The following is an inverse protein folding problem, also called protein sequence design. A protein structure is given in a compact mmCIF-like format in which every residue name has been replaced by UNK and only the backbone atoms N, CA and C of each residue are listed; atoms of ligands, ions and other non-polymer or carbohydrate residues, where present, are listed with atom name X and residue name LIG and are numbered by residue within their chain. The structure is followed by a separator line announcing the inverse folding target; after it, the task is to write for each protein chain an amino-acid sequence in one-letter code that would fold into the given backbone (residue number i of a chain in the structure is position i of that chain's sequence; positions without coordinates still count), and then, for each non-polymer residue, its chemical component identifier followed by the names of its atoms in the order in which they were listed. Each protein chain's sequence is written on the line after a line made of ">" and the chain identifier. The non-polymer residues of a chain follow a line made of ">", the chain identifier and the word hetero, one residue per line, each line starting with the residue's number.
data_IF_557520080733
#
_entry.id   IF_557520080733
#
_cell.length_a   1.000
_cell.length_b   1.000
_cell.length_c   1.000
_cell.angle_alpha   90.00
_cell.angle_beta   90.00
_cell.angle_gamma   90.00
#
_symmetry.space_group_name_H-M   'P 1'
#
loop_
_entity.id
_entity.type
_entity.pdbx_description
1 polymer ?
#
# COMPACT_ATOMS: atom_id res chain seq x y z
N UNK A 1 16.29 -9.94 -21.47
CA UNK A 1 16.01 -11.25 -20.91
C UNK A 1 15.21 -11.42 -18.95
N UNK A 2 16.27 -10.46 -18.19
CA UNK A 2 15.69 -10.54 -16.97
C UNK A 2 14.68 -9.04 -16.78
N UNK A 3 14.88 -8.51 -17.14
CA UNK A 3 13.17 -7.31 -17.46
C UNK A 3 11.96 -8.37 -17.96
N UNK A 4 12.42 -9.03 -18.21
CA UNK A 4 10.83 -9.99 -19.10
C UNK A 4 10.76 -11.04 -18.40
N UNK A 5 11.96 -11.79 -17.67
CA UNK A 5 11.35 -13.01 -16.43
C UNK A 5 10.84 -12.49 -15.32
N UNK A 6 11.62 -10.99 -14.76
CA UNK A 6 11.29 -10.33 -13.77
C UNK A 6 9.63 -10.20 -14.06
N UNK A 7 9.55 -9.31 -15.10
CA UNK A 7 7.89 -9.09 -15.28
C UNK A 7 6.92 -10.56 -15.06
N UNK A 8 6.96 -11.71 -15.87
CA UNK A 8 6.34 -12.72 -15.98
C UNK A 8 6.32 -13.20 -14.42
N UNK A 9 7.48 -13.37 -13.62
CA UNK A 9 7.16 -13.87 -12.12
C UNK A 9 6.32 -12.96 -11.73
N UNK A 10 6.17 -11.37 -11.81
CA UNK A 10 5.45 -10.59 -10.97
C UNK A 10 3.89 -10.73 -11.41
N UNK A 11 3.80 -11.19 -12.49
CA UNK A 11 2.43 -11.74 -13.60
C UNK A 11 1.91 -12.88 -13.22
N UNK A 12 2.78 -14.20 -12.72
CA UNK A 12 2.71 -15.35 -12.12
C UNK A 12 2.09 -14.82 -10.52
N UNK A 13 2.94 -14.28 -9.98
CA UNK A 13 2.80 -14.05 -8.45
C UNK A 13 1.59 -13.06 -8.27
N UNK A 14 0.84 -12.29 -9.23
CA UNK A 14 -0.51 -11.63 -9.32
C UNK A 14 -1.25 -12.43 -9.67
N UNK A 15 -1.28 -13.56 -10.31
CA UNK A 15 -2.38 -15.14 -10.41
C UNK A 15 -2.35 -15.12 -9.26
N UNK A 16 -1.41 -15.55 -8.41
CA UNK A 16 -1.32 -16.41 -7.45
C UNK A 16 -2.05 -15.64 -6.44
N UNK A 17 -1.70 -14.41 -6.01
CA UNK A 17 -1.98 -13.68 -5.08
C UNK A 17 -3.76 -13.10 -5.13
N UNK A 18 -3.98 -13.00 -6.76
CA UNK A 18 -5.42 -13.14 -6.74
C UNK A 18 -6.36 -13.84 -6.89
N UNK A 19 -5.75 -15.40 -6.82
CA UNK A 19 -6.63 -16.75 -6.48
C UNK A 19 -6.58 -16.73 -5.11
N UNK A 20 -5.54 -16.57 -4.24
CA UNK A 20 -5.91 -16.02 -3.08
C UNK A 20 -7.07 -15.19 -2.39
N UNK A 21 -7.15 -14.34 -2.81
CA UNK A 21 -8.41 -13.46 -2.25
C UNK A 21 -9.83 -13.97 -2.02
N UNK A 22 -9.79 -13.91 -1.19
CA UNK A 22 -12.03 -13.87 -0.81
C UNK A 22 -12.67 -13.44 -1.70
N UNK A 23 -13.33 -14.04 -2.66
CA UNK A 23 -14.39 -13.85 -3.76
C UNK A 23 -15.24 -12.68 -3.24
N UNK A 24 -15.55 -13.11 -1.62
CA UNK A 24 -16.27 -11.84 -0.44
C UNK A 24 -15.62 -10.74 0.13
N UNK A 25 -14.28 -10.66 0.17
CA UNK A 25 -13.72 -9.36 0.95
C UNK A 25 -13.91 -8.68 -0.10
N UNK A 26 -14.02 -6.74 0.55
CA UNK A 26 -14.02 -5.50 -0.25
C UNK A 26 -13.00 -5.85 -1.18
N UNK A 27 -12.94 -5.21 -2.81
CA UNK A 27 -11.44 -4.53 -2.82
C UNK A 27 -10.49 -4.26 -2.56
N UNK A 28 -9.58 -4.73 -2.29
CA UNK A 28 -8.33 -3.96 -1.55
C UNK A 28 -7.47 -2.79 -2.39
N UNK A 29 -8.17 -2.50 -3.42
CA UNK A 29 -7.70 -1.56 -4.68
C UNK A 29 -9.10 -0.82 -5.10
N UNK A 30 -9.99 0.11 -4.80
CA UNK A 30 -11.05 0.53 -6.00
C UNK A 30 -10.23 1.62 -6.16
N UNK A 31 -10.60 1.59 -7.33
CA UNK A 31 -10.45 2.58 -8.18
C UNK A 31 -10.85 3.81 -8.58
N UNK A 32 -10.34 4.74 -8.24
CA UNK A 32 -11.37 6.51 -8.11
C UNK A 32 -10.91 7.13 -9.40
N UNK A 33 -11.40 6.95 -10.64
CA UNK A 33 -10.80 7.47 -11.70
C UNK A 33 -10.77 9.06 -11.66
N UNK A 34 -11.75 9.64 -10.85
CA UNK A 34 -11.86 11.31 -10.35
C UNK A 34 -10.53 11.59 -9.94
N UNK A 35 -9.76 10.36 -8.93
CA UNK A 35 -8.14 11.06 -7.87
C UNK A 35 -7.60 11.17 -9.24
N UNK A 36 -7.76 10.46 -10.40
CA UNK A 36 -6.41 11.43 -11.19
C UNK A 36 -5.27 12.24 -11.11
N UNK A 37 -5.96 13.17 -11.17
CA UNK A 37 -5.03 14.60 -11.05
C UNK A 37 -4.13 14.65 -9.27
N UNK A 38 -4.78 13.75 -8.47
CA UNK A 38 -4.41 13.52 -7.15
C UNK A 38 -2.89 12.50 -7.36
N UNK A 39 -2.91 11.50 -8.38
CA UNK A 39 -1.83 10.57 -8.56
C UNK A 39 -0.42 11.66 -9.24
N UNK A 40 -0.84 12.70 -10.17
CA UNK A 40 0.58 13.49 -10.46
C UNK A 40 0.93 14.26 -8.79
N UNK A 41 -0.41 14.85 -8.33
CA UNK A 41 0.84 15.27 -6.88
C UNK A 41 1.63 14.41 -5.92
N UNK A 42 1.32 13.16 -6.48
CA UNK A 42 2.48 12.12 -6.06
C UNK A 42 3.78 11.67 -6.67
N UNK A 43 3.71 12.56 -7.83
CA UNK A 43 4.54 12.42 -8.86
C UNK A 43 4.19 10.69 -9.93
N UNK A 44 3.04 10.73 -9.85
CA UNK A 44 2.70 9.63 -10.96
C UNK A 44 3.24 8.24 -9.99
N UNK A 45 3.31 7.15 -10.46
CA UNK A 45 4.16 5.76 -10.45
C UNK A 45 5.17 5.88 -9.42
N UNK A 46 6.13 6.52 -10.31
CA UNK A 46 7.59 6.81 -9.57
C UNK A 46 7.85 7.18 -8.27
N UNK A 47 7.09 8.40 -8.19
CA UNK A 47 6.70 8.60 -7.42
C UNK A 47 5.79 8.52 -6.00
N UNK A 48 4.96 7.59 -6.18
CA UNK A 48 4.81 6.69 -5.18
C UNK A 48 5.70 5.08 -5.21
N UNK A 49 6.51 4.76 -5.89
CA UNK A 49 7.49 3.64 -5.85
C UNK A 49 8.54 4.33 -4.57
N UNK A 50 8.78 6.13 -4.85
CA UNK A 50 10.13 6.71 -3.95
C UNK A 50 9.41 7.00 -2.71
N UNK A 51 8.01 6.57 -2.63
CA UNK A 51 7.89 7.00 -1.52
C UNK A 51 7.35 6.02 -0.79
N UNK A 52 7.24 4.88 -1.37
CA UNK A 52 6.66 3.71 -0.88
C UNK A 52 8.92 3.48 -0.09
N UNK A 53 9.41 3.34 -0.44
CA UNK A 53 11.07 3.07 -0.21
C UNK A 53 11.16 4.28 0.73
N UNK A 54 10.50 4.96 1.45
CA UNK A 54 11.08 6.29 2.71
C UNK A 54 9.88 5.85 3.20
N UNK A 55 8.71 5.38 3.33
CA UNK A 55 7.63 4.86 4.28
C UNK A 55 7.79 4.00 4.93
N UNK A 56 8.71 2.96 4.21
CA UNK A 56 9.16 1.47 4.73
C UNK A 56 10.52 1.74 5.62
N UNK A 57 11.41 2.77 5.40
CA UNK A 57 12.71 2.97 5.86
C UNK A 57 12.01 3.66 7.18
N UNK A 58 11.16 4.72 7.26
CA UNK A 58 10.34 4.88 8.80
C UNK A 58 9.55 3.86 9.14
N UNK A 59 8.91 3.20 9.20
CA UNK A 59 8.43 2.11 9.67
C UNK A 59 9.77 0.90 10.37
N UNK A 60 10.68 0.64 9.45
CA UNK A 60 11.71 0.12 9.75
C UNK A 60 12.49 0.80 11.17
N UNK A 61 12.75 2.28 11.10
CA UNK A 61 12.88 2.95 12.40
C UNK A 61 12.11 3.27 13.44
N UNK A 62 11.09 2.97 13.54
CA UNK A 62 9.81 3.36 14.48
C UNK A 62 9.54 1.94 15.41
N UNK A 63 9.54 1.82 16.77
CA UNK A 63 10.09 0.94 17.54
C UNK A 63 9.11 0.00 17.91
N UNK A 64 7.85 0.64 17.54
CA UNK A 64 6.61 0.19 17.40
C UNK A 64 5.91 -1.06 16.12
N UNK A 65 6.49 -0.34 14.85
CA UNK A 65 5.71 -0.54 13.55
C UNK A 65 7.47 -1.74 13.40
N UNK A 66 8.64 -1.68 13.19
CA UNK A 66 9.52 -2.08 13.06
C UNK A 66 9.55 -3.81 12.92
N UNK A 67 8.68 -4.40 13.94
CA UNK A 67 8.65 -5.86 14.97
C UNK A 67 7.69 -6.01 13.02
N UNK A 68 6.90 -5.62 13.01
CA UNK A 68 5.27 -5.82 11.75
C UNK A 68 6.74 -6.18 10.50
N UNK A 69 7.56 -5.60 10.08
CA UNK A 69 8.29 -5.49 8.83
C UNK A 69 9.42 -5.98 9.02
N UNK A 70 10.13 -6.26 10.02
CA UNK A 70 11.66 -6.76 9.96
C UNK A 70 11.95 -8.06 9.15
N UNK A 71 10.95 -9.19 9.21
CA UNK A 71 10.67 -10.27 8.53
C UNK A 71 9.78 -10.55 7.57
N UNK A 72 9.60 -8.91 7.28
CA UNK A 72 8.68 -8.87 5.80
C UNK A 72 9.36 -9.11 4.50
N UNK A 73 8.75 -9.40 3.47
CA UNK A 73 9.48 -9.39 2.36
C UNK A 73 8.79 -7.94 2.02
N UNK A 74 9.90 -6.77 2.53
CA UNK A 74 9.81 -5.13 2.16
C UNK A 74 9.88 -5.00 0.90
N UNK A 75 10.33 -5.42 -0.34
CA UNK A 75 10.36 -5.08 -2.11
C UNK A 75 8.93 -5.29 -2.20
N UNK A 76 8.43 -6.68 -1.65
CA UNK A 76 6.76 -6.98 -2.02
C UNK A 76 6.12 -5.89 -1.30
N UNK A 77 6.56 -5.89 -0.14
CA UNK A 77 5.09 -4.95 0.68
C UNK A 77 5.39 -2.98 -0.49
N UNK A 78 6.31 -2.64 -0.58
CA UNK A 78 6.62 -1.54 -1.35
C UNK A 78 5.77 -1.79 -2.64
N UNK A 79 5.91 -2.71 -3.12
CA UNK A 79 5.43 -2.53 -4.68
C UNK A 79 3.95 -2.65 -4.57
N UNK A 80 3.53 -3.67 -3.41
CA UNK A 80 2.10 -4.06 -3.97
C UNK A 80 1.20 -2.70 -2.78
N UNK A 81 2.29 -1.79 -2.10
CA UNK A 81 1.33 -0.25 -1.58
C UNK A 81 1.76 0.62 -2.44
N UNK A 82 2.53 0.79 -3.42
CA UNK A 82 2.53 1.51 -4.69
C UNK A 82 1.57 1.23 -5.75
N UNK A 83 1.03 -0.26 -6.37
CA UNK A 83 0.30 -0.62 -6.73
C UNK A 83 -0.98 -0.08 -6.82
N UNK A 84 -1.26 -0.45 -5.14
CA UNK A 84 -2.39 -0.14 -4.57
C UNK A 84 -2.94 1.16 -4.47
N UNK A 85 -1.94 2.12 -4.24
CA UNK A 85 -2.15 3.64 -4.13
C UNK A 85 -2.30 4.09 -5.86
N UNK A 86 -1.74 3.54 -6.59
CA UNK A 86 -1.83 4.27 -8.52
C UNK A 86 -3.20 3.41 -8.86
N UNK A 87 -3.74 2.54 -8.34
CA UNK A 87 -5.05 2.08 -8.14
C UNK A 87 -6.28 2.74 -8.03
N UNK A 88 -6.02 3.15 -6.56
CA UNK A 88 -6.73 3.80 -5.71
C UNK A 88 -6.89 5.68 -6.10
N UNK A 89 -5.78 5.83 -6.83
CA UNK A 89 -5.81 7.07 -7.50
C UNK A 89 -6.29 7.18 -8.59
N UNK A 90 -6.44 6.34 -9.14
CA UNK A 90 -7.14 6.32 -10.74
C UNK A 90 -5.99 5.82 -11.68
N UNK A 91 -4.70 5.72 -11.31
CA UNK A 91 -3.86 5.37 -12.48
C UNK A 91 -4.13 3.74 -13.02
N UNK A 92 -3.20 3.62 -14.35
CA UNK A 92 -3.46 2.45 -15.01
C UNK A 92 -2.84 1.45 -14.64
N UNK A 93 -2.47 1.26 -13.07
CA UNK A 93 -2.10 0.08 -12.46
C UNK A 93 -2.75 -1.29 -12.36
N UNK A 94 -2.32 -2.35 -12.27
CA UNK A 94 -3.04 -3.38 -11.91
C UNK A 94 -2.41 -3.53 -9.97
N UNK A 95 -3.13 -3.75 -8.74
CA UNK A 95 -2.94 -4.44 -7.56
C UNK A 95 -2.52 -6.00 -7.69
N UNK A 96 -1.58 -6.30 -7.16
CA UNK A 96 -1.07 -8.01 -7.79
C UNK A 96 -0.84 -8.22 -5.90
N UNK A 97 -1.35 -7.50 -4.82
CA UNK A 97 -1.62 -8.25 -3.44
C UNK A 97 -2.93 -8.60 -3.10
N UNK A 98 -2.83 -9.64 -2.01
CA UNK A 98 -4.33 -10.45 -1.15
C UNK A 98 -4.78 -9.29 -0.88
N UNK A 99 -6.17 -9.65 -0.30
CA UNK A 99 -6.87 -8.71 0.33
C UNK A 99 -6.97 -8.04 1.41
N UNK A 100 -7.12 -7.02 2.15
CA UNK A 100 -6.63 -6.71 3.30
C UNK A 100 -6.98 -7.58 4.38
N UNK A 101 -7.85 -8.20 4.37
CA UNK A 101 -8.17 -9.31 5.58
C UNK A 101 -6.86 -10.06 6.04
N UNK A 102 -6.76 -11.06 4.23
CA UNK A 102 -5.78 -12.34 4.23
C UNK A 102 -4.43 -11.52 4.66
N UNK A 103 -4.40 -10.25 4.66
CA UNK A 103 -2.97 -9.80 4.47
C UNK A 103 -2.20 -9.43 6.12
N UNK A 104 -3.31 -9.70 6.83
CA UNK A 104 -3.29 -8.60 7.54
C UNK A 104 -3.26 -9.62 9.00
N UNK A 105 -3.94 -10.86 8.43
CA UNK A 105 -4.72 -11.91 9.53
C UNK A 105 -3.63 -12.38 10.54
N UNK A 106 -3.81 -12.59 11.79
CA UNK A 106 -2.32 -13.43 12.79
C UNK A 106 -1.85 -12.22 13.23
N UNK A 107 -1.60 -11.22 12.87
CA UNK A 107 -0.60 -10.15 13.23
C UNK A 107 -0.93 -10.11 14.53
N UNK A 108 -1.94 -9.55 14.83
CA UNK A 108 -2.25 -8.48 16.54
C UNK A 108 -2.29 -7.08 16.31
N UNK A 109 -2.58 -7.09 15.46
CA UNK A 109 -2.93 -5.06 15.08
C UNK A 109 -3.67 -4.88 15.78
N UNK A 110 -3.35 -3.92 16.56
CA UNK A 110 -4.25 -2.87 17.29
C UNK A 110 -4.50 -1.29 16.79
N UNK A 111 -5.66 -1.37 17.07
CA UNK A 111 -5.57 0.75 16.52
C UNK A 111 -4.92 1.24 16.44
N UNK A 112 -4.08 1.03 17.79
CA UNK A 112 -2.96 2.04 18.01
C UNK A 112 -1.52 1.98 17.16
N UNK A 113 -1.50 0.71 16.54
CA UNK A 113 -0.46 -0.02 15.55
C UNK A 113 -1.15 0.52 14.33
N UNK A 114 -2.45 0.77 14.10
CA UNK A 114 -2.75 1.24 12.61
C UNK A 114 -2.40 2.67 12.28
N UNK A 115 -3.00 3.41 13.81
CA UNK A 115 -3.07 5.10 13.42
C UNK A 115 -1.34 4.86 13.80
N UNK A 116 -0.44 4.53 14.42
CA UNK A 116 0.86 4.94 14.43
C UNK A 116 1.29 4.55 13.11
N UNK A 117 0.90 3.60 12.08
CA UNK A 117 1.53 3.24 10.54
C UNK A 117 0.83 4.34 9.65
N UNK A 118 -0.28 5.35 9.96
CA UNK A 118 -1.00 6.24 9.13
C UNK A 118 -0.27 7.22 9.25
N UNK A 119 0.23 7.50 10.80
CA UNK A 119 1.15 8.58 11.22
C UNK A 119 2.75 8.51 10.16
N UNK A 120 3.11 7.41 10.30
CA UNK A 120 4.21 7.27 9.55
C UNK A 120 4.15 7.81 8.17
N UNK A 121 3.19 7.02 7.75
CA UNK A 121 2.53 7.32 5.93
C UNK A 121 2.89 9.10 5.63
N UNK A 122 2.20 9.80 6.55
CA UNK A 122 1.65 11.48 6.56
C UNK A 122 3.40 11.61 6.18
N UNK A 123 4.31 11.40 7.43
CA UNK A 123 5.55 12.20 7.58
C UNK A 123 6.54 11.52 6.33
N UNK A 124 6.39 10.50 5.80
CA UNK A 124 6.73 9.93 4.55
C UNK A 124 6.29 10.86 3.26
N UNK A 125 5.02 11.19 3.22
CA UNK A 125 4.43 12.14 2.16
C UNK A 125 4.60 13.35 2.26
N UNK A 126 4.79 14.15 3.82
CA UNK A 126 5.63 15.82 3.83
C UNK A 126 6.91 15.72 3.58
N UNK A 127 7.74 14.22 3.76
CA UNK A 127 9.34 14.44 3.21
C UNK A 127 9.29 13.83 1.43
N UNK A 128 8.29 13.90 0.83
CA UNK A 128 7.69 14.09 -0.97
C UNK A 128 7.40 15.20 -1.50
N UNK A 129 6.75 16.17 -0.38
CA UNK A 129 6.20 17.92 -0.50
C UNK A 129 4.90 17.18 -1.08
N UNK A 130 4.44 16.28 -0.90
CA UNK A 130 2.16 15.79 -1.61
C UNK A 130 1.71 17.21 -0.56
N UNK A 131 1.32 17.65 -1.55
CA UNK A 131 0.37 18.64 -0.61
C UNK A 131 -0.74 18.21 0.25
N UNK A 132 -1.11 18.68 1.25
CA UNK A 132 -1.68 17.96 2.55
C UNK A 132 -3.45 17.50 2.17
N UNK A 133 -3.23 18.44 1.16
CA UNK A 133 -4.95 18.05 0.49
C UNK A 133 -4.85 16.70 -0.49
N UNK A 134 -3.84 16.56 -1.24
CA UNK A 134 -3.53 15.04 -1.72
C UNK A 134 -3.69 14.23 -0.61
N UNK A 135 -2.70 14.10 0.22
CA UNK A 135 -2.61 13.13 1.04
C UNK A 135 -4.21 12.68 1.65
N UNK A 136 -4.84 13.68 1.94
CA UNK A 136 -6.02 13.22 2.52
C UNK A 136 -6.85 12.55 1.62
N UNK A 137 -6.79 13.39 0.40
CA UNK A 137 -7.92 12.26 -0.50
C UNK A 137 -7.44 10.60 -0.35
N UNK A 138 -6.12 10.01 -0.90
CA UNK A 138 -5.72 9.04 -0.46
C UNK A 138 -6.09 8.63 0.38
N UNK A 139 -5.85 9.36 1.92
CA UNK A 139 -6.08 8.56 3.65
C UNK A 139 -7.51 8.50 3.08
N UNK A 140 -8.40 9.17 2.72
CA UNK A 140 -10.02 8.90 3.05
C UNK A 140 -10.64 7.93 2.16
N UNK A 141 -9.48 7.32 1.46
CA UNK A 141 -9.87 5.83 0.44
C UNK A 141 -9.41 4.72 1.37
N UNK A 142 -8.48 4.89 1.89
CA UNK A 142 -7.54 3.65 2.73
C UNK A 142 -8.71 3.55 4.07
N UNK A 143 -8.46 4.73 4.70
CA UNK A 143 -9.81 4.57 6.00
C UNK A 143 -10.49 3.74 6.53
N UNK A 144 -11.49 3.43 5.63
CA UNK A 144 -12.48 1.69 5.85
C UNK A 144 -11.84 0.49 5.73
N UNK A 145 -10.47 0.45 5.48
CA UNK A 145 -9.67 -0.62 5.80
C UNK A 145 -9.21 -0.94 7.00
N UNK A 146 -9.32 -0.11 7.73
CA UNK A 146 -9.32 0.14 9.08
C UNK A 146 -9.85 -1.18 9.85
N UNK A 147 -11.28 -2.03 9.05
CA UNK A 147 -11.59 -2.74 10.22
C UNK A 147 -11.61 -4.14 9.29
N UNK A 148 -10.20 -4.37 7.96
CA UNK A 148 -10.24 -5.57 7.81
C UNK A 148 -8.55 -6.02 8.08
N UNK A 149 -8.17 -4.33 8.30
CA UNK A 149 -6.56 -4.43 9.13
C UNK A 149 -6.36 -4.42 10.74
N UNK A 150 -7.34 -3.88 11.23
CA UNK A 150 -7.26 -4.26 12.94
C UNK A 150 -7.84 -5.87 13.18
N UNK A 151 -6.59 -6.75 14.01
CA UNK A 151 -6.79 -7.90 14.69
C UNK A 151 -7.99 -8.15 15.83
N UNK A 152 -7.30 -7.10 16.26
CA UNK A 152 -7.51 -6.84 17.88
C UNK A 152 -8.50 -5.95 18.27
#
# INVERSE_FOLDING_TARGET
>A
MLEEEARLAAEEAALDAAAERDPSAPDPAPAHPELRPVLEAFGGREGLDRLMDTFMAGLLADERMGPFFANADQERVKRQLAEQFCVILGGDCTYSGRDMKSSHAGLGIDRADFNRLVEVLQVAMDAHDVPFSAQNKLLAKLAPMHREVVTE
#
